data_IF_968113639512
#
_entry.id   IF_968113639512
#
_cell.length_a   1.000
_cell.length_b   1.000
_cell.length_c   1.000
_cell.angle_alpha   90.00
_cell.angle_beta   90.00
_cell.angle_gamma   90.00
#
_symmetry.space_group_name_H-M   'P 1'
#
loop_
_entity.id
_entity.type
_entity.pdbx_description
1 polymer ?
#
# COMPACT_ATOMS: atom_id res chain seq x y z
N UNK A 1 20.74 35.32 3.08
CA UNK A 1 19.23 35.25 3.35
C UNK A 1 18.55 34.77 4.63
N UNK A 2 18.24 36.12 5.34
CA UNK A 2 17.79 35.70 6.63
C UNK A 2 16.80 34.64 6.48
N UNK A 3 16.51 33.63 7.07
CA UNK A 3 15.86 32.49 7.33
C UNK A 3 14.72 33.17 7.66
N UNK A 4 13.45 32.70 6.89
CA UNK A 4 11.87 32.69 7.01
C UNK A 4 11.71 32.64 8.79
N UNK A 5 11.69 34.09 9.34
CA UNK A 5 11.26 34.08 11.26
C UNK A 5 9.99 33.92 11.15
N UNK A 6 9.32 32.98 11.52
CA UNK A 6 8.07 33.14 11.36
C UNK A 6 7.50 32.41 10.02
N UNK A 7 7.44 31.74 9.15
CA UNK A 7 7.11 30.99 8.46
C UNK A 7 5.16 30.48 9.00
N UNK A 8 4.16 31.47 9.01
CA UNK A 8 2.75 30.80 9.13
C UNK A 8 2.33 29.67 7.94
N UNK A 9 3.16 28.59 7.77
CA UNK A 9 3.02 27.37 7.33
C UNK A 9 3.05 26.37 7.65
N UNK A 10 2.05 25.26 7.50
CA UNK A 10 2.02 23.93 8.01
C UNK A 10 3.25 23.51 8.33
N UNK A 11 3.05 22.93 9.34
CA UNK A 11 4.67 22.29 9.97
C UNK A 11 4.31 20.46 9.94
N UNK A 12 5.43 19.65 9.20
CA UNK A 12 5.05 18.46 9.44
C UNK A 12 6.02 17.83 10.71
N UNK A 13 5.53 17.67 11.69
CA UNK A 13 6.16 16.82 13.03
C UNK A 13 6.38 15.12 13.18
N UNK A 14 7.51 15.08 13.03
CA UNK A 14 7.75 13.72 13.46
C UNK A 14 8.02 13.36 15.08
N UNK A 15 7.64 12.98 15.66
CA UNK A 15 7.73 12.59 17.46
C UNK A 15 8.15 11.18 17.40
N UNK A 16 9.30 10.73 18.03
CA UNK A 16 9.67 9.30 17.97
C UNK A 16 9.68 9.69 20.10
N UNK A 17 8.75 8.91 20.09
CA UNK A 17 9.23 8.57 21.86
C UNK A 17 9.80 7.43 22.35
N UNK A 18 11.42 7.62 22.80
CA UNK A 18 12.21 6.95 22.87
C UNK A 18 12.61 6.98 23.90
N UNK A 19 13.08 5.75 24.85
CA UNK A 19 13.61 5.20 25.86
C UNK A 19 15.25 5.58 26.14
N UNK A 20 15.87 5.59 24.80
CA UNK A 20 17.35 6.17 25.07
C UNK A 20 17.65 6.90 23.51
N UNK A 21 18.74 7.83 23.19
CA UNK A 21 18.56 8.16 22.36
C UNK A 21 19.03 7.66 21.19
N UNK A 22 18.22 8.32 20.14
CA UNK A 22 18.48 7.64 19.19
C UNK A 22 19.79 7.86 17.91
N UNK A 23 20.20 7.00 17.49
CA UNK A 23 21.68 7.03 16.82
C UNK A 23 21.46 8.24 15.73
N UNK A 24 22.11 8.73 15.20
CA UNK A 24 22.21 9.87 14.46
C UNK A 24 22.01 9.53 12.94
N UNK A 25 22.31 7.87 12.82
CA UNK A 25 22.14 7.68 11.15
C UNK A 25 21.04 7.05 10.72
N UNK A 26 20.20 6.81 12.07
CA UNK A 26 18.84 6.27 12.11
C UNK A 26 18.14 7.58 11.49
N UNK A 27 18.34 8.79 12.64
CA UNK A 27 17.34 9.82 12.59
C UNK A 27 17.51 10.44 10.78
N UNK A 28 18.93 10.30 10.28
CA UNK A 28 18.99 11.25 9.11
C UNK A 28 18.57 9.78 7.76
N UNK A 29 18.92 8.86 8.03
CA UNK A 29 17.96 7.66 7.25
C UNK A 29 16.67 7.84 7.41
N UNK A 30 15.72 7.94 8.32
CA UNK A 30 14.48 8.67 8.49
C UNK A 30 14.15 9.66 7.55
N UNK A 31 15.07 10.78 7.94
CA UNK A 31 14.68 12.09 7.37
C UNK A 31 14.72 11.90 5.78
N UNK A 32 15.99 11.21 5.90
CA UNK A 32 15.72 11.01 3.88
C UNK A 32 15.06 10.63 3.10
N UNK A 33 14.59 9.59 3.92
CA UNK A 33 13.11 8.62 3.13
C UNK A 33 12.22 9.52 3.30
N UNK A 34 11.57 10.27 4.12
CA UNK A 34 10.58 10.98 4.06
C UNK A 34 10.85 12.50 3.21
N UNK A 35 12.12 13.05 3.10
CA UNK A 35 12.19 13.86 2.24
C UNK A 35 11.77 13.16 0.51
N UNK A 36 12.19 12.45 0.29
CA UNK A 36 12.52 11.39 -0.65
C UNK A 36 11.10 10.58 -0.99
N UNK A 37 10.05 10.51 -0.22
CA UNK A 37 8.97 10.31 -0.48
C UNK A 37 8.34 11.62 -0.95
N UNK A 38 8.35 12.33 -0.20
CA UNK A 38 7.72 13.39 0.06
C UNK A 38 8.02 14.27 -1.60
N UNK A 39 9.20 14.53 -2.18
CA UNK A 39 9.32 14.52 -3.53
C UNK A 39 8.80 14.16 -4.54
N UNK A 40 8.85 12.71 -4.11
CA UNK A 40 7.90 11.33 -5.13
C UNK A 40 6.54 11.74 -4.96
N UNK A 41 6.12 12.39 -4.19
CA UNK A 41 4.65 12.35 -3.75
C UNK A 41 3.85 14.05 -4.77
N UNK A 42 4.58 15.22 -3.81
CA UNK A 42 4.90 16.21 -4.65
C UNK A 42 4.81 16.38 -6.13
N UNK A 43 5.83 15.80 -6.59
CA UNK A 43 6.15 15.51 -7.94
C UNK A 43 4.76 15.28 -9.11
N UNK A 44 4.25 14.17 -8.55
CA UNK A 44 3.26 13.77 -8.88
C UNK A 44 1.83 14.04 -8.66
N UNK A 45 1.59 14.72 -7.49
CA UNK A 45 -0.24 15.13 -7.13
C UNK A 45 0.39 16.38 -7.84
N UNK A 46 1.60 17.22 -8.09
CA UNK A 46 1.75 18.47 -7.70
C UNK A 46 2.34 19.22 -8.89
N UNK A 47 2.27 19.12 -10.04
CA UNK A 47 3.21 18.75 -12.02
C UNK A 47 3.77 20.02 -11.40
N UNK A 48 5.24 19.86 -11.80
CA UNK A 48 6.14 20.90 -11.61
C UNK A 48 6.54 21.93 -10.45
N UNK A 49 6.04 21.68 -9.05
CA UNK A 49 5.80 22.11 -7.94
C UNK A 49 7.08 22.79 -7.37
N UNK A 50 8.59 21.86 -7.89
CA UNK A 50 9.59 21.93 -7.33
C UNK A 50 9.35 21.87 -5.05
N UNK A 51 8.56 21.42 -5.02
CA UNK A 51 8.32 21.46 -3.70
C UNK A 51 9.36 20.28 -2.63
N UNK A 52 9.94 20.50 -1.56
CA UNK A 52 10.80 19.96 -0.79
C UNK A 52 10.46 20.10 0.49
N UNK A 53 10.75 19.26 1.19
CA UNK A 53 10.82 19.18 3.00
C UNK A 53 12.19 20.02 3.01
N UNK A 54 12.21 20.95 4.31
CA UNK A 54 13.45 21.11 4.86
C UNK A 54 13.15 21.02 6.77
N UNK A 55 14.27 20.66 6.89
CA UNK A 55 14.14 20.29 8.59
C UNK A 55 14.21 21.58 9.13
N UNK A 56 13.42 22.57 9.85
CA UNK A 56 13.34 23.36 10.85
C UNK A 56 14.08 23.03 11.82
N UNK A 57 13.98 22.30 13.09
CA UNK A 57 13.58 22.05 14.08
C UNK A 57 13.91 20.68 14.39
N UNK A 58 15.22 19.98 15.05
CA UNK A 58 15.46 19.22 15.67
C UNK A 58 15.78 18.82 17.44
N UNK A 59 15.09 18.55 18.26
CA UNK A 59 14.93 18.35 19.34
C UNK A 59 15.36 16.86 19.82
N UNK A 60 16.17 17.18 21.08
CA UNK A 60 16.97 15.81 21.65
C UNK A 60 16.37 15.67 23.27
N UNK A 61 15.68 14.71 23.32
CA UNK A 61 15.50 14.36 24.78
C UNK A 61 14.40 13.14 24.43
N UNK A 62 13.10 13.39 23.14
CA UNK A 62 12.47 12.34 22.80
C UNK A 62 12.42 13.18 21.42
N UNK A 63 12.93 12.98 20.07
CA UNK A 63 13.12 12.99 18.93
C UNK A 63 12.00 13.41 17.91
N UNK A 64 12.23 15.05 18.35
CA UNK A 64 11.17 15.82 17.58
C UNK A 64 11.58 16.43 16.68
N UNK A 65 11.30 16.00 15.15
CA UNK A 65 11.89 16.71 13.73
C UNK A 65 10.39 17.62 12.92
N UNK A 66 10.68 18.92 13.26
CA UNK A 66 10.00 19.69 12.47
C UNK A 66 10.44 19.93 11.01
N UNK A 67 9.62 19.52 10.27
CA UNK A 67 9.64 19.60 8.16
C UNK A 67 8.41 20.83 8.50
N UNK A 68 9.69 21.68 7.33
CA UNK A 68 8.17 22.72 6.22
C UNK A 68 8.89 22.56 5.04
N UNK A 69 7.56 22.80 4.17
CA UNK A 69 7.57 22.91 2.60
C UNK A 69 8.28 24.21 2.34
N UNK A 70 9.57 23.90 1.29
CA UNK A 70 10.17 25.03 0.67
C UNK A 70 9.82 24.92 -0.75
N UNK A 71 9.64 25.93 -1.69
CA UNK A 71 9.98 25.54 -3.29
C UNK A 71 9.45 26.99 -3.52
N UNK A 72 9.73 26.72 -4.99
CA UNK A 72 9.09 28.46 -5.78
C UNK A 72 8.18 28.58 -6.08
N UNK A 73 7.06 28.30 -5.60
CA UNK A 73 5.30 28.59 -5.76
C UNK A 73 5.07 30.15 -5.43
N UNK A 74 5.52 31.20 -6.04
CA UNK A 74 4.26 32.53 -5.96
C UNK A 74 3.09 32.16 -4.82
N UNK A 75 3.02 33.13 -4.14
CA UNK A 75 1.55 33.44 -3.21
C UNK A 75 0.31 32.14 -3.17
N UNK A 76 0.01 32.03 -3.69
CA UNK A 76 -0.83 30.80 -4.06
C UNK A 76 0.52 29.32 -3.24
N UNK A 77 1.24 29.74 -2.91
CA UNK A 77 2.20 28.61 -2.04
C UNK A 77 1.63 27.98 -0.60
N UNK A 78 1.16 29.33 -0.15
CA UNK A 78 0.92 28.59 1.52
C UNK A 78 -0.58 27.27 1.09
N UNK A 79 -1.35 27.91 0.90
CA UNK A 79 -2.59 26.77 0.37
C UNK A 79 -1.90 25.53 -0.51
N UNK A 80 -1.19 25.72 -1.62
CA UNK A 80 -0.44 24.33 -1.82
C UNK A 80 0.59 23.44 -0.86
N UNK A 81 1.02 24.34 -0.48
CA UNK A 81 1.96 23.52 1.07
C UNK A 81 1.23 23.29 2.14
N UNK A 82 0.11 23.87 2.38
CA UNK A 82 -0.95 22.54 3.15
C UNK A 82 -1.45 21.50 2.36
N UNK A 83 -1.78 21.60 1.38
CA UNK A 83 -2.82 20.88 0.38
C UNK A 83 -1.48 19.47 0.03
N UNK A 84 -0.40 19.92 0.05
CA UNK A 84 0.84 18.82 -0.18
C UNK A 84 1.41 18.25 1.51
N UNK A 85 1.35 18.55 2.30
CA UNK A 85 1.93 18.26 3.67
C UNK A 85 0.84 17.14 4.34
N UNK A 86 -0.96 18.08 3.91
CA UNK A 86 -2.44 17.56 4.25
C UNK A 86 -2.30 15.88 3.56
N UNK A 87 -2.18 15.73 2.43
CA UNK A 87 -2.01 15.09 1.08
C UNK A 87 -1.16 14.04 1.48
N UNK A 88 0.24 14.71 2.03
CA UNK A 88 1.33 13.63 2.17
C UNK A 88 1.16 12.90 3.93
N UNK A 89 0.49 13.81 4.50
CA UNK A 89 0.34 12.84 5.85
C UNK A 89 -0.95 11.25 5.21
N UNK A 90 -1.57 11.88 4.78
CA UNK A 90 -2.62 10.88 4.40
C UNK A 90 -1.91 9.68 3.70
N UNK A 91 -0.97 10.22 2.12
CA UNK A 91 -0.52 9.08 1.39
C UNK A 91 0.40 8.10 2.72
N UNK A 92 1.18 8.43 3.52
CA UNK A 92 1.89 7.99 4.69
C UNK A 92 0.95 6.99 5.45
N UNK A 93 -0.05 7.35 5.97
CA UNK A 93 -1.23 6.79 6.43
C UNK A 93 -1.48 5.59 5.63
N UNK A 94 -2.17 5.85 4.40
CA UNK A 94 -1.85 4.50 3.37
C UNK A 94 -1.10 3.58 3.50
N UNK A 95 0.45 4.22 3.17
CA UNK A 95 1.02 3.26 3.24
C UNK A 95 1.44 1.94 4.37
N UNK A 96 0.90 2.68 5.24
CA UNK A 96 1.37 2.77 6.85
C UNK A 96 0.13 1.25 6.83
N UNK A 97 -1.20 1.18 6.69
CA UNK A 97 -2.53 0.69 6.52
C UNK A 97 -1.87 -0.56 5.68
N UNK A 98 -1.61 -0.21 4.11
CA UNK A 98 -0.83 -1.56 3.61
C UNK A 98 -0.34 -2.24 4.28
N UNK A 99 0.98 -1.74 4.60
CA UNK A 99 1.90 -2.14 5.05
C UNK A 99 1.53 -3.38 6.38
N UNK A 100 0.34 -3.07 7.36
CA UNK A 100 0.04 -3.72 8.07
C UNK A 100 -0.79 -4.57 7.80
N UNK A 101 -1.62 -4.53 6.37
CA UNK A 101 -2.42 -5.56 5.88
C UNK A 101 -3.89 -4.77 6.09
N UNK A 102 -4.52 -3.64 6.63
CA UNK A 102 -5.44 -3.47 7.08
C UNK A 102 -5.96 -2.58 5.70
N UNK A 103 -5.15 -2.31 4.70
CA UNK A 103 -5.94 -1.66 3.75
C UNK A 103 -4.87 -2.36 2.46
N UNK A 104 -6.20 -3.28 1.29
CA UNK A 104 -5.99 -3.42 0.20
C UNK A 104 -4.53 -2.86 -0.69
N UNK A 105 -4.07 -3.75 -1.25
CA UNK A 105 -2.86 -3.24 -2.45
C UNK A 105 -1.45 -3.78 -1.79
N UNK A 106 -0.33 -3.19 -2.61
CA UNK A 106 1.30 -3.26 -2.20
C UNK A 106 1.82 -2.39 -2.53
N UNK A 107 2.49 -2.03 -1.42
CA UNK A 107 3.87 -1.11 -1.35
C UNK A 107 4.82 -1.28 -2.14
N UNK A 108 5.49 -0.20 -2.91
CA UNK A 108 5.92 0.32 -4.43
C UNK A 108 7.79 -0.54 -3.52
N UNK A 109 8.20 -0.70 -4.12
CA UNK A 109 10.25 -1.02 -3.19
C UNK A 109 10.30 0.36 -3.00
N UNK A 110 10.26 1.55 -3.31
CA UNK A 110 10.64 2.61 -2.93
C UNK A 110 9.81 3.29 -1.77
N UNK A 111 8.45 2.97 -1.65
CA UNK A 111 7.42 2.88 -0.55
C UNK A 111 7.87 1.97 0.76
N UNK A 112 8.33 0.77 0.55
CA UNK A 112 8.84 -0.30 1.50
C UNK A 112 10.31 0.54 2.59
N UNK A 113 10.99 0.55 1.43
CA UNK A 113 12.21 1.58 2.50
C UNK A 113 11.59 2.49 3.15
N UNK A 114 10.62 3.71 2.60
CA UNK A 114 10.09 4.34 3.79
C UNK A 114 9.49 3.79 4.71
N UNK A 115 8.51 3.09 4.84
CA UNK A 115 7.92 1.86 5.75
C UNK A 115 9.30 1.33 6.66
N UNK A 116 9.97 0.69 6.05
CA UNK A 116 11.32 0.43 6.56
C UNK A 116 11.86 1.09 7.38
N UNK A 117 12.25 2.42 7.43
CA UNK A 117 13.03 3.76 7.99
C UNK A 117 12.32 4.18 8.45
N UNK A 118 11.08 3.91 8.81
CA UNK A 118 9.81 4.07 9.79
C UNK A 118 9.83 3.55 10.88
N UNK A 119 10.01 1.71 10.49
CA UNK A 119 9.97 0.65 11.73
C UNK A 119 11.40 0.65 12.93
N UNK A 120 12.97 0.99 11.62
CA UNK A 120 13.40 0.57 12.63
C UNK A 120 14.22 1.22 13.76
N UNK A 121 13.75 2.48 14.15
CA UNK A 121 14.05 3.47 15.10
C UNK A 121 13.39 2.15 16.43
N UNK A 122 12.04 1.94 16.54
CA UNK A 122 11.16 1.40 16.86
C UNK A 122 11.32 -0.31 17.31
N UNK A 123 11.85 -0.80 15.85
CA UNK A 123 12.88 -2.31 16.54
C UNK A 123 13.95 -2.09 17.55
N UNK A 124 14.51 -0.85 17.68
CA UNK A 124 15.63 -0.79 18.60
C UNK A 124 15.47 -0.06 19.50
N UNK A 125 15.17 1.20 19.99
CA UNK A 125 15.10 2.32 20.70
C UNK A 125 13.91 3.11 21.04
N UNK A 126 12.99 3.13 20.39
CA UNK A 126 11.89 3.86 20.38
C UNK A 126 10.71 3.01 20.67
N UNK A 127 9.57 3.29 21.24
CA UNK A 127 8.35 2.78 21.49
C UNK A 127 7.43 3.35 20.35
N UNK A 128 7.36 4.16 20.09
CA UNK A 128 6.49 4.48 19.14
C UNK A 128 6.88 6.26 18.00
N UNK A 129 6.60 6.40 16.64
CA UNK A 129 6.72 7.22 16.02
C UNK A 129 5.13 7.97 15.68
N UNK A 130 5.38 9.33 16.28
CA UNK A 130 3.83 9.80 15.39
C UNK A 130 4.07 10.75 14.71
N UNK A 131 3.59 10.83 13.97
CA UNK A 131 3.83 11.84 12.68
C UNK A 131 2.62 12.35 11.93
N UNK A 132 2.74 13.80 12.45
CA UNK A 132 0.96 14.50 12.62
C UNK A 132 2.01 16.22 11.74
N UNK A 133 0.45 16.82 11.53
CA UNK A 133 0.70 18.43 10.57
C UNK A 133 0.49 18.75 11.95
N UNK A 134 1.37 19.84 12.77
CA UNK A 134 1.10 20.77 13.93
C UNK A 134 -0.15 21.66 13.29
N UNK A 135 -1.33 21.68 14.41
CA UNK A 135 -2.29 22.33 14.39
C UNK A 135 -3.41 21.95 13.75
N UNK A 136 -3.63 19.91 13.37
CA UNK A 136 -4.22 19.25 12.81
C UNK A 136 -4.13 17.98 13.71
N UNK A 137 -5.46 17.02 13.89
CA UNK A 137 -5.78 16.10 14.13
C UNK A 137 -5.48 14.83 13.60
N UNK A 138 -5.05 14.70 12.39
CA UNK A 138 -4.89 13.63 11.66
C UNK A 138 -3.52 13.03 12.66
N UNK A 139 -3.26 12.00 13.35
CA UNK A 139 -1.54 11.08 13.15
C UNK A 139 -1.50 9.95 12.54
N UNK A 140 -0.46 9.72 12.21
CA UNK A 140 -0.07 8.41 11.69
C UNK A 140 0.57 8.24 12.66
N UNK A 141 0.60 6.97 13.30
CA UNK A 141 0.58 6.29 14.90
C UNK A 141 1.52 4.81 14.23
N UNK A 142 3.27 5.10 14.48
CA UNK A 142 3.35 3.43 14.49
C UNK A 142 4.12 3.31 15.94
N UNK A 143 3.70 1.97 16.02
CA UNK A 143 4.29 1.35 17.35
C UNK A 143 4.64 -0.19 17.30
N UNK A 144 5.04 -0.72 18.30
CA UNK A 144 5.90 -2.30 18.02
C UNK A 144 4.60 -3.15 17.92
N UNK A 145 2.81 -2.95 18.26
CA UNK A 145 1.93 -3.71 18.00
C UNK A 145 1.56 -3.47 16.85
N UNK A 146 1.75 -2.33 15.59
CA UNK A 146 2.10 -2.10 14.19
C UNK A 146 2.70 -3.02 13.27
N UNK A 147 3.93 -2.52 14.11
CA UNK A 147 5.10 -3.42 13.38
C UNK A 147 4.66 -5.01 13.77
N UNK A 148 4.48 -5.32 14.41
CA UNK A 148 4.09 -7.02 14.90
C UNK A 148 3.20 -7.49 13.97
N UNK A 149 2.06 -6.84 13.21
CA UNK A 149 1.52 -6.71 11.89
C UNK A 149 2.05 -7.20 10.31
N UNK A 150 3.03 -5.86 10.35
CA UNK A 150 3.69 -5.46 9.51
C UNK A 150 4.79 -6.88 8.83
N UNK A 151 5.01 -7.38 10.26
CA UNK A 151 6.26 -8.68 9.96
C UNK A 151 5.42 -9.90 10.02
N UNK A 152 4.64 -10.19 10.96
CA UNK A 152 3.89 -11.57 10.58
C UNK A 152 3.06 -11.68 8.74
N UNK A 153 2.41 -10.17 8.22
CA UNK A 153 2.00 -10.46 7.06
C UNK A 153 3.44 -10.46 6.06
N UNK A 154 4.46 -10.34 6.38
CA UNK A 154 6.00 -10.47 6.03
C UNK A 154 6.72 -11.50 6.21
N UNK A 155 6.22 -12.32 7.00
CA UNK A 155 6.72 -13.80 7.09
C UNK A 155 6.03 -15.03 6.30
N UNK A 156 4.36 -14.50 6.38
CA UNK A 156 3.22 -15.48 5.53
C UNK A 156 4.15 -15.27 4.16
N UNK A 157 4.75 -14.14 3.60
CA UNK A 157 5.09 -13.84 2.34
C UNK A 157 6.36 -14.25 2.00
N UNK A 158 7.12 -14.43 2.69
CA UNK A 158 8.93 -14.90 2.73
C UNK A 158 8.82 -16.38 2.72
N UNK A 159 7.85 -16.78 3.58
CA UNK A 159 7.55 -18.75 3.62
C UNK A 159 6.75 -18.91 2.12
N UNK A 160 6.15 -18.26 1.85
CA UNK A 160 5.54 -18.36 0.51
C UNK A 160 6.43 -18.00 -1.03
N UNK A 161 7.32 -17.09 -0.92
CA UNK A 161 8.72 -16.23 -1.60
C UNK A 161 9.89 -17.62 -1.52
N UNK A 162 10.42 -18.46 -0.51
CA UNK A 162 10.72 -19.41 -0.23
C UNK A 162 10.76 -20.40 -0.83
N UNK A 163 9.45 -20.76 -0.82
CA UNK A 163 9.04 -22.25 -1.24
C UNK A 163 8.77 -22.03 -3.14
N UNK A 164 8.50 -20.85 -3.37
CA UNK A 164 8.51 -20.54 -4.91
C UNK A 164 9.91 -20.60 -5.21
N UNK A 165 11.22 -19.99 -4.42
CA UNK A 165 12.11 -20.43 -4.79
C UNK A 165 13.15 -21.80 -4.89
N UNK A 166 12.59 -22.72 -4.00
CA UNK A 166 12.74 -23.78 -3.84
C UNK A 166 12.38 -24.69 -5.42
N UNK A 167 10.94 -24.06 -5.60
CA UNK A 167 10.67 -25.00 -6.63
C UNK A 167 10.81 -24.88 -8.47
N UNK A 168 11.58 -23.67 -8.32
CA UNK A 168 12.07 -23.04 -9.83
C UNK A 168 13.57 -23.40 -10.21
N UNK A 169 14.06 -24.08 -9.25
CA UNK A 169 15.68 -24.17 -9.79
C UNK A 169 15.54 -25.83 -9.79
N UNK A 170 14.16 -26.49 -10.31
CA UNK A 170 13.43 -27.67 -10.83
C UNK A 170 12.63 -28.22 -12.04
N UNK A 171 12.40 -26.71 -12.39
CA UNK A 171 11.50 -26.85 -13.21
C UNK A 171 11.30 -25.30 -14.25
N UNK A 172 11.49 -25.24 -15.68
CA UNK A 172 11.36 -24.02 -16.24
C UNK A 172 9.24 -24.13 -16.39
N UNK A 173 9.56 -22.63 -16.75
CA UNK A 173 7.72 -22.06 -16.44
C UNK A 173 6.88 -22.73 -17.11
N UNK A 174 6.36 -23.63 -16.70
CA UNK A 174 5.14 -24.71 -17.04
C UNK A 174 3.78 -23.76 -17.21
N UNK A 175 2.98 -24.09 -18.07
CA UNK A 175 2.07 -22.86 -18.66
C UNK A 175 1.05 -23.19 -17.29
N UNK A 176 -0.58 -22.40 -17.91
CA UNK A 176 -1.55 -22.49 -16.96
C UNK A 176 -2.32 -24.09 -16.31
N UNK A 177 -1.95 -24.06 -15.27
CA UNK A 177 -2.58 -25.84 -14.67
C UNK A 177 -4.06 -25.47 -14.48
N UNK A 178 -4.52 -26.84 -15.30
CA UNK A 178 -6.21 -27.67 -15.00
C UNK A 178 -6.17 -27.27 -13.86
N UNK A 179 -7.83 -26.65 -14.12
CA UNK A 179 -8.77 -26.41 -13.23
C UNK A 179 -9.22 -27.83 -12.54
N UNK A 180 -9.30 -28.06 -10.96
CA UNK A 180 -9.94 -28.81 -10.15
C UNK A 180 -10.85 -29.57 -10.47
N UNK A 181 -12.11 -28.68 -10.92
CA UNK A 181 -13.22 -29.06 -11.75
C UNK A 181 -13.52 -28.96 -13.08
N UNK A 182 -13.53 -30.07 -13.74
CA UNK A 182 -13.94 -29.96 -15.27
C UNK A 182 -15.35 -29.58 -15.88
N UNK A 183 -16.51 -29.55 -14.64
CA UNK A 183 -17.63 -29.00 -14.60
C UNK A 183 -17.91 -28.29 -13.97
N UNK A 184 -19.13 -27.60 -14.00
CA UNK A 184 -19.58 -26.47 -13.15
C UNK A 184 -20.80 -26.56 -12.57
N UNK A 185 -21.51 -28.09 -12.84
CA UNK A 185 -22.75 -27.96 -12.54
C UNK A 185 -23.49 -27.53 -11.54
N UNK A 186 -23.81 -26.17 -10.95
CA UNK A 186 -24.40 -25.98 -9.67
C UNK A 186 -22.84 -25.44 -9.04
N UNK A 187 -21.97 -25.11 -9.47
CA UNK A 187 -21.12 -24.45 -8.34
C UNK A 187 -20.95 -23.04 -8.23
N UNK A 188 -20.60 -22.91 -7.29
CA UNK A 188 -20.42 -21.05 -7.01
C UNK A 188 -19.35 -20.51 -6.73
N UNK A 189 -19.50 -19.19 -7.58
CA UNK A 189 -18.14 -18.72 -8.18
C UNK A 189 -18.86 -16.93 -8.49
N UNK A 190 -17.21 -16.56 -8.04
CA UNK A 190 -17.34 -15.32 -8.63
C UNK A 190 -16.53 -14.65 -10.15
N UNK A 191 -17.91 -13.68 -11.31
CA UNK A 191 -17.04 -13.36 -12.44
C UNK A 191 -16.69 -12.35 -12.08
N UNK A 192 -15.10 -11.99 -12.95
CA UNK A 192 -14.26 -10.99 -12.59
C UNK A 192 -14.09 -10.33 -14.11
N UNK A 193 -13.99 -9.33 -14.43
CA UNK A 193 -13.16 -9.15 -15.48
C UNK A 193 -11.79 -8.40 -15.48
N UNK A 194 -10.82 -8.89 -15.94
CA UNK A 194 -9.33 -8.27 -16.06
C UNK A 194 -9.10 -7.89 -17.39
N UNK A 195 -9.49 -6.71 -17.63
CA UNK A 195 -9.06 -5.93 -18.80
C UNK A 195 -9.67 -6.54 -20.04
N UNK A 196 -10.78 -6.55 -19.89
CA UNK A 196 -11.44 -7.34 -21.04
C UNK A 196 -11.67 -8.45 -21.28
N UNK A 197 -11.44 -9.14 -20.37
CA UNK A 197 -11.04 -10.99 -20.54
C UNK A 197 -12.13 -11.31 -19.15
N UNK A 198 -12.91 -12.12 -18.85
CA UNK A 198 -13.79 -12.81 -17.92
C UNK A 198 -12.96 -14.17 -17.70
N UNK A 199 -13.15 -13.99 -16.29
CA UNK A 199 -12.33 -15.03 -15.18
C UNK A 199 -13.06 -15.31 -14.08
N UNK A 200 -13.39 -16.68 -13.93
CA UNK A 200 -14.55 -16.89 -13.20
C UNK A 200 -13.42 -17.81 -11.98
N UNK A 201 -13.64 -17.39 -10.15
CA UNK A 201 -12.82 -17.89 -9.43
C UNK A 201 -14.26 -18.66 -8.62
N UNK A 202 -13.42 -19.80 -8.48
CA UNK A 202 -14.86 -21.21 -8.25
C UNK A 202 -14.49 -20.87 -6.40
N UNK A 203 -15.51 -21.49 -5.71
CA UNK A 203 -15.42 -21.49 -4.16
C UNK A 203 -14.61 -22.70 -4.29
N UNK A 204 -13.95 -22.76 -3.07
CA UNK A 204 -13.29 -24.43 -2.97
C UNK A 204 -11.31 -24.40 -3.49
N UNK A 205 -11.32 -23.37 -5.31
CA UNK A 205 -10.57 -23.77 -5.84
C UNK A 205 -9.48 -22.66 -5.14
N UNK A 206 -9.30 -22.19 -3.90
CA UNK A 206 -7.97 -21.54 -3.10
C UNK A 206 -7.69 -20.33 -3.79
N UNK A 207 -8.98 -19.96 -4.77
CA UNK A 207 -9.02 -18.80 -5.02
C UNK A 207 -8.29 -18.16 -6.94
N UNK A 208 -8.21 -19.51 -6.97
CA UNK A 208 -7.99 -19.47 -8.71
C UNK A 208 -8.17 -18.85 -9.53
N UNK A 209 -8.25 -18.10 -10.39
CA UNK A 209 -8.61 -17.53 -11.81
C UNK A 209 -9.07 -18.56 -12.80
N UNK A 210 -9.76 -19.17 -13.40
CA UNK A 210 -10.33 -19.62 -14.72
C UNK A 210 -10.50 -18.71 -15.45
N UNK A 211 -9.97 -18.79 -16.59
CA UNK A 211 -10.48 -17.84 -17.89
C UNK A 211 -12.02 -18.69 -18.21
N UNK A 212 -12.91 -17.58 -18.52
CA UNK A 212 -14.53 -18.04 -18.61
C UNK A 212 -14.62 -17.41 -19.87
N UNK A 213 -15.53 -18.27 -21.15
CA UNK A 213 -16.10 -17.72 -22.28
C UNK A 213 -17.67 -18.08 -21.72
N UNK A 214 -18.51 -17.21 -22.33
CA UNK A 214 -19.96 -16.97 -22.15
C UNK A 214 -20.33 -17.75 -23.43
N UNK A 215 -21.37 -18.60 -22.82
CA UNK A 215 -22.50 -18.70 -24.49
C UNK A 215 -23.11 -17.69 -24.30
N UNK A 216 -23.80 -17.38 -25.89
CA UNK A 216 -24.88 -16.62 -26.38
C UNK A 216 -25.87 -16.37 -25.52
N UNK A 217 -26.41 -15.46 -25.12
CA UNK A 217 -26.91 -14.90 -24.03
C UNK A 217 -26.83 -15.23 -22.70
N UNK A 218 -25.67 -15.41 -22.31
CA UNK A 218 -25.25 -15.45 -20.68
C UNK A 218 -24.92 -13.91 -20.64
N UNK A 219 -25.13 -13.71 -19.69
CA UNK A 219 -24.80 -12.08 -19.12
C UNK A 219 -24.34 -12.15 -17.83
N UNK A 220 -23.32 -11.85 -17.40
CA UNK A 220 -22.46 -11.50 -16.03
C UNK A 220 -21.58 -10.54 -15.98
N UNK A 221 -22.07 -10.04 -14.53
CA UNK A 221 -21.68 -8.17 -13.99
C UNK A 221 -19.97 -8.88 -13.17
N UNK A 222 -19.36 -8.19 -13.40
CA UNK A 222 -18.47 -8.06 -12.96
C UNK A 222 -18.13 -7.87 -10.83
N UNK A 223 -17.29 -8.68 -10.27
CA UNK A 223 -17.52 -8.97 -9.01
C UNK A 223 -18.48 -9.22 -8.35
N UNK A 224 -19.50 -9.84 -9.71
CA UNK A 224 -21.01 -10.71 -8.97
C UNK A 224 -20.80 -12.52 -8.34
N UNK A 225 -21.25 -12.74 -7.81
CA UNK A 225 -21.65 -14.39 -7.24
C UNK A 225 -22.59 -14.88 -8.19
N UNK A 226 -22.28 -16.00 -8.63
CA UNK A 226 -23.06 -16.92 -9.84
C UNK A 226 -23.29 -17.87 -8.89
N UNK A 227 -24.31 -18.68 -9.41
CA UNK A 227 -24.23 -20.31 -9.11
C UNK A 227 -23.68 -20.42 -10.94
N UNK A 228 -22.77 -21.04 -11.47
CA UNK A 228 -22.59 -21.02 -13.12
C UNK A 228 -23.06 -23.02 -13.27
N UNK A 229 -23.26 -23.27 -14.59
CA UNK A 229 -23.19 -24.15 -15.20
C UNK A 229 -22.52 -24.16 -16.78
N UNK A 230 -21.79 -25.30 -16.76
CA UNK A 230 -20.87 -25.02 -17.42
C UNK A 230 -19.54 -26.16 -17.41
N UNK A 231 -18.67 -26.49 -18.42
CA UNK A 231 -17.72 -27.10 -18.79
C UNK A 231 -16.48 -26.72 -18.76
N UNK A 232 -15.15 -27.30 -18.69
CA UNK A 232 -13.85 -26.95 -19.07
C UNK A 232 -13.76 -27.54 -20.50
N UNK A 233 -12.90 -26.75 -21.52
CA UNK A 233 -13.13 -26.72 -22.85
C UNK A 233 -11.70 -26.18 -23.58
N UNK A 234 -11.16 -27.39 -23.41
CA UNK A 234 -9.55 -26.36 -23.78
C UNK A 234 -9.09 -26.17 -22.60
N UNK A 235 -8.73 -24.43 -22.88
CA UNK A 235 -8.24 -23.89 -22.03
C UNK A 235 -9.33 -23.17 -21.26
N UNK A 236 -10.29 -22.61 -20.83
CA UNK A 236 -11.39 -21.87 -20.77
C UNK A 236 -12.95 -22.67 -19.99
N UNK A 237 -13.40 -22.33 -19.28
CA UNK A 237 -14.88 -22.72 -18.59
C UNK A 237 -15.69 -21.64 -19.84
N UNK A 238 -16.36 -23.49 -20.50
CA UNK A 238 -17.22 -22.61 -21.34
C UNK A 238 -18.73 -22.36 -19.94
N UNK A 239 -19.14 -21.24 -19.96
CA UNK A 239 -20.48 -21.09 -19.09
C UNK A 239 -21.74 -21.25 -20.05
N UNK A 240 -22.86 -21.83 -19.75
CA UNK A 240 -23.64 -22.24 -20.64
C UNK A 240 -25.09 -21.54 -19.62
N UNK A 241 -25.42 -21.33 -18.07
CA UNK A 241 -25.89 -20.47 -17.68
C UNK A 241 -25.19 -20.27 -16.50
N UNK A 242 -25.46 -18.94 -15.54
CA UNK A 242 -24.80 -18.23 -14.78
C UNK A 242 -26.41 -17.54 -14.01
N UNK A 243 -26.08 -18.25 -12.78
CA UNK A 243 -27.62 -17.48 -12.04
C UNK A 243 -27.07 -16.82 -10.59
N UNK A 244 -27.22 -15.62 -10.73
CA UNK A 244 -26.83 -14.86 -9.87
C UNK A 244 -27.32 -15.31 -8.61
N UNK A 245 -26.63 -14.71 -7.50
CA UNK A 245 -27.02 -15.43 -6.06
C UNK A 245 -26.98 -14.55 -5.36
N UNK A 246 -28.24 -13.05 -4.40
CA UNK A 246 -28.33 -12.18 -4.12
C UNK A 246 -29.26 -11.44 -4.78
N UNK A 247 -30.41 -11.71 -5.78
CA UNK A 247 -31.28 -11.21 -5.31
C UNK A 247 -32.56 -11.34 -5.19
N UNK A 248 -33.36 -10.52 -4.13
CA UNK A 248 -34.67 -11.42 -3.43
C UNK A 248 -35.91 -11.60 -4.79
#
# INVERSE_FOLDING_TARGET
>A
MPLPSDADGPVLRIHYETDRLLDATDLANVLGEIGRAFDRYANRSIRGSGLRLAVRRVEVGSVVADLVVVGSAMAVALVSHRDAIYGFVGFLGDLVSIAQGLKPGKNKAADKRLVDALKNPIENVARQVNIFVVGDGNIVTIDKAAIERMTGTSEAANLQAEADRAEVAENPPAALAAPRFLTLDGKFGTAIDVKGRWYVRLEGEGGVLNPLELAQGVMVVDDQSYRFDGVWEGRSYRIRAARPIGQP
#
